data_IF_719948985488
#
_entry.id   IF_719948985488
#
_cell.length_a   1.000
_cell.length_b   1.000
_cell.length_c   1.000
_cell.angle_alpha   90.00
_cell.angle_beta   90.00
_cell.angle_gamma   90.00
#
_symmetry.space_group_name_H-M   'P 1'
#
loop_
_entity.id
_entity.type
_entity.pdbx_description
1 polymer ?
#
# COMPACT_ATOMS: atom_id res chain seq x y z
N UNK A 1 -11.38 -7.89 -13.90
CA UNK A 1 -10.41 -7.31 -12.75
C UNK A 1 -9.65 -6.47 -12.86
N UNK A 2 -9.13 -5.39 -12.22
CA UNK A 2 -7.88 -4.30 -11.85
C UNK A 2 -7.13 -4.69 -11.28
N UNK A 3 -5.72 -4.68 -11.19
CA UNK A 3 -4.69 -5.23 -10.77
C UNK A 3 -4.78 -4.46 -9.19
N UNK A 4 -5.56 -3.24 -8.99
CA UNK A 4 -5.94 -2.38 -7.37
C UNK A 4 -6.83 -3.74 -6.80
N UNK A 5 -7.96 -4.47 -7.44
CA UNK A 5 -8.69 -5.52 -6.79
C UNK A 5 -7.97 -6.78 -6.94
N UNK A 6 -7.03 -7.34 -7.05
CA UNK A 6 -5.84 -8.13 -6.63
C UNK A 6 -5.27 -8.42 -5.78
N UNK A 7 -4.78 -7.06 -6.03
CA UNK A 7 -4.22 -6.66 -4.72
C UNK A 7 -4.76 -6.48 -3.21
N UNK A 8 -6.17 -5.91 -3.28
CA UNK A 8 -6.54 -5.76 -2.25
C UNK A 8 -7.36 -7.37 -2.01
N UNK A 9 -7.47 -8.20 -2.79
CA UNK A 9 -8.34 -9.04 -2.21
C UNK A 9 -7.20 -10.23 -1.64
N UNK A 10 -5.74 -10.25 -2.21
CA UNK A 10 -4.38 -10.95 -1.99
C UNK A 10 -4.51 -10.32 -0.14
N UNK A 11 -4.41 -9.41 -0.23
CA UNK A 11 -4.20 -8.39 1.19
C UNK A 11 -5.32 -8.43 2.64
N UNK A 12 -6.32 -9.08 1.52
CA UNK A 12 -7.37 -9.37 2.57
C UNK A 12 -7.13 -10.72 3.37
N UNK A 13 -6.80 -11.42 2.98
CA UNK A 13 -6.22 -12.54 3.74
C UNK A 13 -5.40 -12.05 4.90
N UNK A 14 -4.64 -11.28 5.18
CA UNK A 14 -3.94 -10.86 5.94
C UNK A 14 -5.33 -10.54 6.93
N UNK A 15 -6.43 -9.96 7.04
CA UNK A 15 -7.64 -9.70 7.76
C UNK A 15 -7.12 -8.11 8.64
N UNK A 16 -6.44 -7.11 7.68
CA UNK A 16 -6.35 -5.80 8.45
C UNK A 16 -7.59 -5.62 8.99
N UNK A 17 -7.15 -4.33 9.97
CA UNK A 17 -8.47 -3.25 10.53
C UNK A 17 -8.49 -2.83 9.27
N UNK A 18 -7.73 -2.23 8.48
CA UNK A 18 -7.43 -0.96 7.07
C UNK A 18 -6.93 -1.49 6.00
N UNK A 19 -7.74 -1.56 4.92
CA UNK A 19 -7.02 -1.89 3.95
C UNK A 19 -7.55 -0.93 2.74
N UNK A 20 -6.41 0.01 2.28
CA UNK A 20 -6.74 0.46 1.07
C UNK A 20 -5.78 0.62 -0.10
N UNK A 21 -6.16 0.46 -1.33
CA UNK A 21 -4.97 0.60 -2.33
C UNK A 21 -5.77 1.27 -3.15
N UNK A 22 -4.39 2.49 -3.50
CA UNK A 22 -4.76 3.44 -4.52
C UNK A 22 -4.20 3.29 -5.49
N UNK A 23 -4.71 3.25 -6.88
CA UNK A 23 -3.83 3.62 -8.12
C UNK A 23 -3.12 5.10 -8.27
N UNK A 24 -1.98 4.89 -8.27
CA UNK A 24 -1.24 6.17 -8.11
C UNK A 24 -0.52 6.25 -9.79
N UNK A 25 -1.26 5.46 -10.73
CA UNK A 25 -0.27 5.17 -12.19
C UNK A 25 -0.35 6.56 -12.96
N UNK A 26 -1.18 7.31 -12.69
CA UNK A 26 -2.06 8.47 -13.59
C UNK A 26 -0.93 9.79 -12.82
N UNK A 27 -0.13 9.99 -12.41
CA UNK A 27 0.61 10.91 -11.77
C UNK A 27 1.86 11.01 -12.57
N UNK A 28 2.67 10.25 -13.23
CA UNK A 28 4.08 9.93 -14.04
C UNK A 28 3.23 10.03 -15.54
N UNK A 29 2.97 11.73 -15.98
CA UNK A 29 2.84 11.80 -17.29
C UNK A 29 5.09 11.49 -18.14
N UNK A 30 5.24 9.92 -18.13
CA UNK A 30 5.94 9.44 -19.25
C UNK A 30 5.79 7.86 -19.07
N UNK A 31 4.91 7.00 -19.73
CA UNK A 31 4.46 5.94 -19.94
C UNK A 31 4.96 4.60 -19.13
N UNK A 32 4.10 4.14 -18.25
CA UNK A 32 3.91 2.55 -18.51
C UNK A 32 4.66 2.27 -16.92
N UNK A 33 4.73 3.33 -16.14
CA UNK A 33 5.12 2.77 -14.68
C UNK A 33 4.12 3.04 -13.61
N UNK A 34 3.26 1.71 -13.56
CA UNK A 34 1.88 1.24 -12.72
C UNK A 34 2.62 1.39 -11.18
N UNK A 35 1.73 3.02 -10.84
CA UNK A 35 3.02 2.65 -9.22
C UNK A 35 1.27 2.67 -8.43
N UNK A 36 1.26 1.79 -7.42
CA UNK A 36 -0.21 1.66 -6.79
C UNK A 36 0.64 2.00 -5.71
N UNK A 37 -0.63 2.31 -4.35
CA UNK A 37 -0.12 2.75 -2.96
C UNK A 37 -1.33 1.66 -2.20
N UNK A 38 -0.24 1.00 -1.16
CA UNK A 38 -1.30 0.23 -0.10
C UNK A 38 -1.26 0.43 0.97
N UNK A 39 -1.90 1.37 1.70
CA UNK A 39 -2.29 1.13 3.14
C UNK A 39 -2.89 0.28 3.97
N UNK A 40 -2.61 -0.42 4.69
CA UNK A 40 -3.20 -1.44 5.68
C UNK A 40 -2.32 -1.07 7.01
N UNK A 41 -3.88 -1.34 8.17
CA UNK A 41 -3.70 -1.47 9.10
C UNK A 41 -4.00 -2.54 9.46
N UNK A 42 -3.03 -2.82 10.62
CA UNK A 42 -3.44 -4.36 11.43
C UNK A 42 -2.37 -4.52 12.72
N UNK A 43 -2.72 -5.33 13.44
CA UNK A 43 -1.90 -5.85 14.79
C UNK A 43 -1.12 -6.65 14.72
N UNK A 44 -1.03 -7.27 13.71
CA UNK A 44 -0.18 -7.92 13.47
C UNK A 44 1.30 -7.48 13.11
N UNK A 45 1.15 -5.90 12.27
CA UNK A 45 2.34 -5.01 12.54
C UNK A 45 2.85 -4.60 14.17
N UNK A 46 2.32 -5.04 15.41
CA UNK A 46 2.54 -4.41 16.38
C UNK A 46 4.30 -4.93 16.74
N UNK A 47 5.17 -4.27 17.39
CA UNK A 47 6.66 -5.17 17.63
C UNK A 47 7.24 -5.21 16.28
N UNK A 48 6.70 -5.02 15.11
CA UNK A 48 7.64 -5.45 13.78
C UNK A 48 8.41 -4.27 13.50
N UNK A 49 9.45 -4.11 12.72
CA UNK A 49 10.13 -3.06 12.34
C UNK A 49 9.51 -3.00 10.50
N UNK A 50 9.64 -1.84 10.27
CA UNK A 50 9.19 -1.39 9.23
C UNK A 50 9.60 -2.34 7.77
N UNK A 51 10.90 -3.04 7.64
CA UNK A 51 11.20 -4.17 6.89
C UNK A 51 10.64 -5.10 6.75
N UNK A 52 10.09 -6.03 7.90
CA UNK A 52 9.35 -6.80 8.46
C UNK A 52 8.33 -6.98 8.16
N UNK A 53 7.96 -6.14 8.42
CA UNK A 53 6.20 -5.22 7.89
C UNK A 53 6.02 -5.52 6.25
N UNK A 54 6.93 -4.90 5.72
CA UNK A 54 6.68 -5.36 4.12
C UNK A 54 7.08 -6.74 3.52
N UNK A 55 8.29 -6.88 4.25
CA UNK A 55 8.37 -8.50 3.94
C UNK A 55 7.32 -9.74 4.35
N UNK A 56 6.30 -9.18 5.56
CA UNK A 56 4.86 -10.05 5.48
C UNK A 56 4.07 -9.62 4.31
N UNK A 57 3.79 -8.63 4.19
CA UNK A 57 2.90 -8.16 2.98
C UNK A 57 3.38 -8.80 1.18
N UNK A 58 4.40 -8.64 1.43
CA UNK A 58 5.41 -8.76 -0.01
C UNK A 58 5.40 -10.33 -0.13
N UNK A 59 5.31 -11.22 1.19
CA UNK A 59 5.32 -12.37 1.08
C UNK A 59 3.85 -13.12 0.71
N UNK A 60 2.55 -12.32 1.17
CA UNK A 60 0.89 -12.50 1.05
C UNK A 60 0.98 -11.55 -0.72
N UNK A 61 1.60 -11.25 -1.30
CA UNK A 61 1.74 -10.61 -2.58
C UNK A 61 2.04 -11.68 -3.43
N UNK A 62 3.17 -12.42 -2.79
CA UNK A 62 3.49 -13.56 -3.73
C UNK A 62 3.79 -13.25 -5.58
N UNK A 63 2.83 -14.10 -6.13
CA UNK A 63 3.01 -13.78 -7.68
C UNK A 63 2.96 -12.70 -8.19
N UNK A 64 2.08 -11.89 -7.41
CA UNK A 64 1.37 -10.28 -7.63
C UNK A 64 2.48 -9.69 -8.00
N UNK A 65 4.03 -9.82 -6.99
CA UNK A 65 4.57 -8.77 -7.12
C UNK A 65 5.15 -8.47 -8.67
N UNK A 66 5.20 -9.50 -9.31
CA UNK A 66 6.13 -9.56 -10.88
C UNK A 66 5.01 -8.44 -12.02
N UNK A 67 3.76 -8.31 -11.73
CA UNK A 67 2.80 -7.65 -12.78
C UNK A 67 2.67 -6.28 -12.53
N UNK A 68 3.40 -6.00 -10.92
CA UNK A 68 3.46 -4.36 -11.16
C UNK A 68 4.96 -4.18 -11.01
N UNK A 69 5.38 -2.56 -11.07
CA UNK A 69 6.60 -1.86 -11.41
C UNK A 69 6.58 -1.63 -9.90
N UNK A 70 6.29 -0.83 -8.95
CA UNK A 70 6.40 -0.63 -7.96
C UNK A 70 4.97 -0.07 -6.69
N UNK A 71 5.26 -0.94 -5.56
CA UNK A 71 4.18 -0.63 -4.78
C UNK A 71 4.37 -0.28 -3.34
N UNK A 72 3.72 1.06 -3.49
CA UNK A 72 4.58 2.05 -1.91
C UNK A 72 3.60 1.66 -0.85
N UNK A 73 3.71 0.52 0.08
CA UNK A 73 3.26 0.03 1.45
C UNK A 73 3.63 0.81 2.77
N UNK A 74 2.11 1.38 3.09
CA UNK A 74 2.37 2.06 4.31
C UNK A 74 1.33 1.39 5.35
N UNK A 75 2.43 0.26 6.11
CA UNK A 75 1.71 -0.45 7.08
C UNK A 75 2.00 0.61 8.44
N UNK A 76 0.73 0.44 9.02
CA UNK A 76 0.48 1.00 10.74
C UNK A 76 -0.29 -0.12 11.64
N UNK A 77 0.32 0.07 12.79
CA UNK A 77 -0.69 -1.00 14.03
C UNK A 77 -1.68 0.14 14.16
N UNK A 78 -3.38 -0.63 14.57
CA UNK A 78 -4.26 0.73 14.62
C UNK A 78 -3.90 1.33 16.09
N UNK A 79 -3.16 1.31 16.94
CA UNK A 79 -2.75 2.13 17.44
C UNK A 79 -1.69 3.47 16.97
N UNK A 80 -1.51 3.17 16.07
CA UNK A 80 -0.11 4.65 14.95
C UNK A 80 -1.73 4.43 14.30
N UNK A 81 -2.57 4.27 13.88
CA UNK A 81 -3.55 4.91 12.80
C UNK A 81 -4.65 5.56 13.94
N UNK A 82 -4.87 4.99 14.70
CA UNK A 82 -5.67 5.61 15.76
C UNK A 82 -5.15 7.51 16.08
N UNK A 83 -3.74 7.60 16.37
CA UNK A 83 -2.93 8.35 16.37
C UNK A 83 -2.83 9.11 15.22
N UNK A 84 -2.42 8.59 13.86
CA UNK A 84 -2.75 9.78 12.31
C UNK A 84 -4.30 10.18 12.22
N UNK A 85 -5.27 9.49 12.72
CA UNK A 85 -6.33 9.71 12.18
C UNK A 85 -6.63 9.62 10.57
N UNK A 86 -6.16 9.55 10.06
CA UNK A 86 -5.93 9.06 8.29
C UNK A 86 -4.71 9.30 7.91
N UNK A 87 -4.92 7.99 6.64
CA UNK A 87 -3.78 7.76 5.53
C UNK A 87 -3.13 9.57 5.52
N UNK A 88 -2.13 9.69 5.29
CA UNK A 88 -0.98 11.39 4.95
C UNK A 88 -1.78 11.46 3.47
N UNK A 89 -2.42 12.25 3.43
CA UNK A 89 -3.23 12.70 1.76
C UNK A 89 -1.60 12.95 0.42
N UNK A 90 -1.62 12.01 -0.11
CA UNK A 90 -0.41 11.85 -0.75
C UNK A 90 -0.07 13.37 -1.35
N UNK A 91 1.40 13.76 -1.37
CA UNK A 91 1.41 15.19 -1.12
C UNK A 91 0.71 15.86 -2.47
N UNK A 92 0.51 17.03 -2.71
CA UNK A 92 0.03 17.36 -4.18
C UNK A 92 1.18 17.91 -4.66
N UNK A 93 1.02 16.89 -5.91
CA UNK A 93 2.62 17.71 -6.91
C UNK A 93 2.34 18.85 -7.14
N UNK A 94 3.28 20.11 -6.74
CA UNK A 94 3.50 21.29 -7.40
C UNK A 94 3.82 21.14 -8.40
N UNK A 95 2.97 20.92 -9.16
CA UNK A 95 3.63 21.65 -10.65
C UNK A 95 4.16 22.75 -10.60
N UNK A 96 5.39 23.07 -11.04
CA UNK A 96 6.59 24.13 -11.19
C UNK A 96 6.36 24.74 -12.63
N UNK A 97 5.86 25.79 -12.63
CA UNK A 97 5.36 26.64 -13.73
C UNK A 97 6.43 26.53 -14.83
#
# INVERSE_FOLDING_TARGET
MTMQQRIESALALLQPHHLQVLDESHMHSRGQQTHYKAVLVSDQFQGLNSVKRHQKVYATLGALMGEFHALALHTYTPEEWSKVGAAPASPTCAGGH
#
